data_IF_183144022938
#
_entry.id   IF_183144022938
#
_cell.length_a   1.000
_cell.length_b   1.000
_cell.length_c   1.000
_cell.angle_alpha   90.00
_cell.angle_beta   90.00
_cell.angle_gamma   90.00
#
_symmetry.space_group_name_H-M   'P 1'
#
loop_
_entity.id
_entity.type
_entity.pdbx_description
1 polymer ?
#
# COMPACT_ATOMS: atom_id res chain seq x y z
N UNK A 1 3.62 12.09 21.58
CA UNK A 1 2.63 11.17 20.30
C UNK A 1 2.99 11.88 19.16
N UNK A 2 3.53 11.07 18.44
CA UNK A 2 4.24 11.36 16.90
C UNK A 2 3.05 11.78 16.05
N UNK A 3 4.07 13.00 15.27
CA UNK A 3 3.20 14.15 14.20
C UNK A 3 2.17 13.56 13.28
N UNK A 4 2.39 12.56 12.70
CA UNK A 4 2.07 11.51 12.75
C UNK A 4 0.51 11.15 12.66
N UNK A 5 0.40 10.94 14.10
CA UNK A 5 -1.21 10.73 14.35
C UNK A 5 -1.87 11.76 14.40
N UNK A 6 -1.72 12.62 14.60
CA UNK A 6 -2.43 13.84 14.40
C UNK A 6 -2.86 13.96 12.92
N UNK A 7 -2.14 13.63 12.14
CA UNK A 7 -1.90 13.83 10.35
C UNK A 7 -3.40 12.63 10.02
N UNK A 8 -3.29 11.38 10.70
CA UNK A 8 -4.21 10.31 10.36
C UNK A 8 -5.60 10.70 11.41
N UNK A 9 -5.76 11.41 12.49
CA UNK A 9 -6.83 11.85 13.74
C UNK A 9 -7.93 12.74 12.13
N UNK A 10 -6.75 13.79 11.94
CA UNK A 10 -7.47 14.60 11.02
C UNK A 10 -7.99 14.07 9.98
N UNK A 11 -7.28 13.06 8.90
CA UNK A 11 -7.24 12.51 7.99
C UNK A 11 -8.80 11.57 7.55
N UNK A 12 -8.90 11.14 9.19
CA UNK A 12 -10.27 10.29 9.14
C UNK A 12 -11.10 11.36 9.78
N UNK A 13 -11.29 12.11 10.67
CA UNK A 13 -12.49 13.23 10.83
C UNK A 13 -12.85 13.95 9.27
N UNK A 14 -12.25 14.57 8.91
CA UNK A 14 -11.95 14.95 7.73
C UNK A 14 -13.01 13.94 6.35
N UNK A 15 -12.97 12.67 6.25
CA UNK A 15 -13.67 12.39 6.27
C UNK A 15 -15.16 11.92 6.47
N UNK A 16 -14.81 11.65 7.60
CA UNK A 16 -16.37 11.04 8.27
C UNK A 16 -16.91 12.50 7.94
N UNK A 17 -16.96 14.29 7.92
CA UNK A 17 -17.69 14.92 8.10
C UNK A 17 -17.79 15.51 6.46
N UNK A 18 -16.86 15.33 5.44
CA UNK A 18 -16.71 16.04 4.59
C UNK A 18 -16.83 14.74 2.99
N UNK A 19 -16.82 13.41 3.51
CA UNK A 19 -16.37 12.33 2.89
C UNK A 19 -17.74 11.90 2.00
N UNK A 20 -17.61 11.50 0.80
CA UNK A 20 -18.63 11.11 -0.44
C UNK A 20 -19.10 9.60 0.37
N UNK A 21 -20.15 9.45 0.36
CA UNK A 21 -20.68 7.70 0.98
C UNK A 21 -20.31 7.08 -0.76
N UNK A 22 -19.90 5.98 -0.65
CA UNK A 22 -20.28 4.68 -1.66
C UNK A 22 -19.90 3.57 -1.25
N UNK A 23 -20.13 2.73 -2.31
CA UNK A 23 -20.15 1.14 -1.95
C UNK A 23 -19.15 0.37 -2.94
N UNK A 24 -18.07 0.42 -3.12
CA UNK A 24 -17.41 0.02 -3.38
C UNK A 24 -17.14 -1.85 -3.43
N UNK A 25 -17.49 -2.70 -4.53
CA UNK A 25 -17.86 -4.25 -3.83
C UNK A 25 -18.54 -4.53 -3.10
N UNK A 26 -20.05 -3.65 -2.56
CA UNK A 26 -20.77 -3.80 -1.57
C UNK A 26 -20.53 -3.64 -0.32
N UNK A 27 -19.59 -2.71 -0.29
CA UNK A 27 -18.94 -2.14 1.03
C UNK A 27 -19.45 -1.19 1.21
N UNK A 28 -20.04 -0.62 1.97
CA UNK A 28 -20.36 1.10 2.14
C UNK A 28 -18.90 1.37 2.83
N UNK A 29 -18.39 2.83 2.30
CA UNK A 29 -17.27 3.63 2.89
C UNK A 29 -17.90 4.69 2.46
N UNK A 30 -16.77 5.84 3.74
CA UNK A 30 -16.57 7.13 2.94
C UNK A 30 -15.24 7.60 1.98
N UNK A 31 -15.17 8.49 1.00
CA UNK A 31 -14.29 8.73 0.72
C UNK A 31 -13.66 9.98 0.78
N UNK A 32 -12.35 10.57 0.12
CA UNK A 32 -12.26 12.23 -0.31
C UNK A 32 -11.43 12.05 -1.45
N UNK A 33 -11.72 12.24 -2.26
CA UNK A 33 -10.99 12.36 -3.72
C UNK A 33 -10.21 13.91 -3.79
N UNK A 34 -9.21 13.56 -4.69
CA UNK A 34 -7.59 14.37 -4.38
C UNK A 34 -7.34 14.95 -3.11
N UNK A 35 -7.51 14.16 -1.51
CA UNK A 35 -7.40 14.52 -0.30
C UNK A 35 -5.41 14.59 -0.40
N UNK A 36 -4.92 15.59 0.00
CA UNK A 36 -3.51 15.94 0.37
C UNK A 36 -3.32 15.88 1.68
N UNK A 37 -2.48 15.41 2.14
CA UNK A 37 -1.76 14.89 3.64
C UNK A 37 -0.17 15.33 3.14
N UNK A 38 0.34 16.17 4.72
CA UNK A 38 2.03 15.96 4.71
C UNK A 38 2.53 15.03 5.91
N UNK A 39 3.03 14.01 5.40
CA UNK A 39 3.58 13.38 6.28
C UNK A 39 5.22 13.83 6.99
N UNK A 40 5.93 13.70 8.02
CA UNK A 40 7.22 13.75 8.72
C UNK A 40 7.83 12.40 8.35
N UNK A 41 8.95 12.64 7.19
CA UNK A 41 9.42 11.45 6.71
C UNK A 41 10.35 10.42 7.69
N UNK A 42 10.61 11.47 8.92
CA UNK A 42 11.35 10.97 9.59
C UNK A 42 10.74 9.44 10.77
N UNK A 43 9.22 9.83 10.56
CA UNK A 43 8.71 9.11 11.45
C UNK A 43 7.48 8.15 9.60
N UNK A 44 7.98 7.82 9.01
CA UNK A 44 7.16 6.59 8.01
C UNK A 44 5.74 5.73 8.25
N UNK A 45 6.09 5.78 9.40
CA UNK A 45 5.26 4.42 9.70
C UNK A 45 4.58 4.68 10.76
N UNK A 46 2.76 4.80 10.33
CA UNK A 46 2.20 5.09 11.27
C UNK A 46 1.37 3.98 11.64
N UNK A 47 2.12 3.11 12.87
CA UNK A 47 1.79 2.33 13.85
C UNK A 47 1.41 2.85 15.18
N UNK A 48 0.23 3.15 15.02
CA UNK A 48 -0.70 3.87 16.21
C UNK A 48 -1.32 2.32 17.02
N UNK A 49 -1.86 2.50 17.62
CA UNK A 49 -2.88 1.49 18.83
C UNK A 49 -3.68 1.10 18.21
N UNK A 50 -4.45 2.16 17.50
CA UNK A 50 -5.86 2.31 17.37
C UNK A 50 -5.90 1.87 15.31
N UNK A 51 -4.62 1.99 15.21
CA UNK A 51 -4.71 1.19 13.38
C UNK A 51 -3.93 -0.39 13.87
N UNK A 52 -3.29 -0.46 15.00
CA UNK A 52 -2.97 -1.77 14.51
C UNK A 52 -2.02 -2.75 13.03
N UNK A 53 -0.82 -1.83 12.65
CA UNK A 53 -0.77 -2.11 12.19
C UNK A 53 0.21 -3.58 11.70
N UNK A 54 -0.08 -4.51 11.12
CA UNK A 54 0.29 -6.41 10.89
C UNK A 54 1.41 -5.92 10.33
N UNK A 55 2.48 -5.59 11.52
CA UNK A 55 3.87 -5.00 11.10
C UNK A 55 4.56 -6.63 10.63
N UNK A 56 3.99 -7.73 10.85
CA UNK A 56 4.67 -9.44 10.31
C UNK A 56 4.19 -9.25 8.98
N UNK A 57 2.27 -9.00 8.55
CA UNK A 57 2.46 -9.44 7.30
C UNK A 57 2.95 -8.32 6.13
N UNK A 58 3.29 -6.74 6.91
CA UNK A 58 4.20 -5.50 5.98
C UNK A 58 5.43 -6.09 5.48
N UNK A 59 6.10 -6.68 6.22
CA UNK A 59 7.33 -7.70 6.01
C UNK A 59 7.17 -8.40 4.94
N UNK A 60 6.37 -9.71 5.34
CA UNK A 60 6.32 -10.71 4.18
C UNK A 60 5.80 -9.66 2.99
N UNK A 61 5.05 -8.95 2.76
CA UNK A 61 4.60 -8.52 1.45
C UNK A 61 6.00 -7.37 0.82
N UNK A 62 6.47 -6.84 1.65
CA UNK A 62 7.90 -6.20 1.20
C UNK A 62 8.57 -7.10 0.67
N UNK A 63 8.99 -8.30 1.26
CA UNK A 63 9.73 -9.43 0.53
C UNK A 63 9.31 -9.79 -0.46
N UNK A 64 7.92 -10.35 -0.76
CA UNK A 64 7.45 -10.96 -2.05
C UNK A 64 7.34 -9.91 -3.04
N UNK A 65 7.07 -8.51 -2.88
CA UNK A 65 7.22 -7.30 -3.77
C UNK A 65 9.30 -7.47 -4.35
N UNK A 66 10.17 -7.74 -3.37
CA UNK A 66 11.14 -7.54 -3.70
C UNK A 66 11.78 -9.04 -4.50
N UNK A 67 10.85 -10.05 -4.51
CA UNK A 67 11.13 -11.07 -5.26
C UNK A 67 10.79 -10.38 -6.37
N UNK A 68 10.23 -9.35 -7.12
CA UNK A 68 10.21 -9.25 -8.27
C UNK A 68 9.52 -10.02 -9.19
N UNK A 69 8.90 -11.56 -9.04
CA UNK A 69 8.64 -12.94 -9.74
C UNK A 69 6.68 -12.16 -9.34
N UNK A 70 5.99 -11.69 -10.61
CA UNK A 70 4.62 -11.55 -10.35
C UNK A 70 4.01 -12.87 -10.22
N UNK A 71 4.38 -14.30 -10.20
CA UNK A 71 4.11 -15.84 -9.98
C UNK A 71 4.33 -16.28 -8.60
N UNK A 72 4.81 -15.44 -7.73
CA UNK A 72 5.14 -15.67 -6.48
C UNK A 72 3.74 -15.65 -5.61
N UNK A 73 4.26 -17.12 -5.12
CA UNK A 73 2.19 -16.86 -4.59
C UNK A 73 2.47 -16.99 -2.91
N UNK A 74 3.82 -16.60 -2.22
CA UNK A 74 4.19 -16.89 -1.10
C UNK A 74 3.34 -15.65 0.08
N UNK A 75 3.03 -14.66 -0.67
CA UNK A 75 1.78 -14.05 -0.21
C UNK A 75 0.60 -14.14 0.29
N UNK A 76 0.13 -15.17 -0.27
CA UNK A 76 -0.97 -16.35 0.00
C UNK A 76 -0.87 -16.62 1.71
N UNK A 77 0.27 -16.92 1.97
CA UNK A 77 0.17 -17.61 3.30
C UNK A 77 0.34 -16.68 4.21
N UNK A 78 0.12 -15.45 4.12
CA UNK A 78 -0.33 -14.51 4.77
C UNK A 78 -0.92 -13.39 5.05
N UNK A 79 -2.11 -13.95 3.64
CA UNK A 79 -3.39 -13.10 3.56
C UNK A 79 -4.06 -14.06 2.67
N UNK A 80 -5.40 -14.28 2.89
CA UNK A 80 -6.06 -15.08 2.02
C UNK A 80 -6.56 -14.33 0.91
N UNK A 81 -7.11 -13.23 1.21
CA UNK A 81 -7.41 -12.22 0.40
C UNK A 81 -6.59 -12.19 -1.09
N UNK A 82 -5.46 -12.46 -0.84
CA UNK A 82 -4.52 -12.68 -2.51
C UNK A 82 -4.76 -13.80 -3.24
N UNK A 83 -5.71 -14.73 -2.75
CA UNK A 83 -6.40 -15.77 -3.56
C UNK A 83 -7.58 -15.00 -4.71
N UNK A 84 -8.15 -13.98 -4.08
CA UNK A 84 -9.56 -13.48 -4.84
C UNK A 84 -8.58 -12.60 -5.71
N UNK A 85 -7.61 -12.04 -5.59
CA UNK A 85 -7.25 -10.85 -6.88
C UNK A 85 -6.08 -11.50 -7.26
N UNK A 86 -5.82 -12.78 -7.20
CA UNK A 86 -4.92 -13.65 -8.28
C UNK A 86 -5.70 -13.89 -9.98
N UNK A 87 -4.84 -13.41 -11.01
CA UNK A 87 -5.03 -13.49 -12.28
C UNK A 87 -5.11 -15.22 -12.78
N UNK A 88 -6.20 -15.14 -13.65
CA UNK A 88 -6.02 -16.30 -14.12
C UNK A 88 -5.34 -17.46 -15.04
N UNK A 89 -4.33 -16.62 -15.18
CA UNK A 89 -2.63 -17.42 -15.34
C UNK A 89 -1.73 -17.77 -14.21
N UNK A 90 -2.21 -16.74 -12.83
CA UNK A 90 -1.96 -17.27 -11.30
C UNK A 90 -0.86 -16.24 -11.01
N UNK A 91 -0.68 -15.43 -12.09
CA UNK A 91 0.21 -14.16 -12.03
C UNK A 91 -0.90 -13.09 -11.00
N UNK A 92 -0.03 -12.33 -10.07
CA UNK A 92 -0.44 -10.97 -9.37
C UNK A 92 -0.08 -9.55 -10.01
N UNK A 93 -0.86 -9.06 -10.54
CA UNK A 93 -0.66 -7.44 -11.04
C UNK A 93 -0.13 -6.76 -10.33
N UNK A 94 -0.42 -6.62 -8.72
CA UNK A 94 0.04 -6.18 -7.42
C UNK A 94 1.28 -6.27 -6.67
N UNK A 95 1.98 -7.24 -7.61
CA UNK A 95 3.78 -7.32 -7.57
C UNK A 95 4.35 -6.27 -7.78
N UNK A 96 4.57 -5.14 -7.65
CA UNK A 96 4.92 -4.36 -8.01
C UNK A 96 6.55 -4.38 -8.66
N UNK A 97 7.49 -4.99 -7.66
CA UNK A 97 8.82 -5.96 -7.93
C UNK A 97 9.05 -5.87 -9.29
N UNK A 98 7.84 -6.35 -9.72
CA UNK A 98 8.03 -6.58 -11.61
C UNK A 98 8.47 -5.76 -12.49
N UNK A 99 7.98 -4.65 -12.03
CA UNK A 99 8.44 -3.00 -12.60
C UNK A 99 9.23 -2.33 -12.18
N UNK A 100 9.93 -2.79 -10.88
CA UNK A 100 10.98 -2.13 -10.42
C UNK A 100 12.50 -2.96 -10.66
N UNK A 101 12.20 -4.32 -10.61
CA UNK A 101 13.23 -4.91 -11.08
C UNK A 101 13.37 -5.64 -12.51
N UNK A 102 12.61 -6.00 -12.96
CA UNK A 102 11.75 -6.47 -14.48
C UNK A 102 12.20 -5.81 -15.52
N UNK A 103 12.22 -6.01 -16.49
CA UNK A 103 13.06 -6.09 -18.32
C UNK A 103 13.01 -4.39 -17.96
N UNK A 104 12.17 -3.66 -17.91
CA UNK A 104 12.13 -2.27 -17.73
C UNK A 104 13.14 -1.60 -16.84
N UNK A 105 13.56 -2.26 -15.90
CA UNK A 105 14.41 -1.54 -14.69
C UNK A 105 14.13 -0.27 -13.93
N UNK A 106 12.76 -0.27 -13.29
CA UNK A 106 12.05 0.85 -13.34
C UNK A 106 12.78 1.92 -12.06
N UNK A 107 13.37 0.94 -11.02
CA UNK A 107 14.29 1.90 -10.21
C UNK A 107 15.60 2.19 -10.86
N UNK A 108 16.34 1.65 -11.73
CA UNK A 108 17.43 2.06 -12.43
C UNK A 108 17.23 3.15 -12.77
N UNK A 109 15.91 3.15 -13.86
CA UNK A 109 15.51 4.61 -14.44
C UNK A 109 15.48 5.47 -14.47
N UNK A 110 14.71 5.22 -13.11
CA UNK A 110 13.88 6.48 -11.96
C UNK A 110 15.59 7.05 -10.97
N UNK A 111 16.74 6.39 -10.41
CA UNK A 111 17.43 6.92 -10.09
C UNK A 111 18.90 7.17 -10.93
N UNK A 112 18.91 6.84 -12.28
CA UNK A 112 19.88 7.64 -13.13
C UNK A 112 18.81 9.34 -13.58
N UNK A 113 17.76 9.27 -13.48
CA UNK A 113 17.32 10.19 -13.43
C UNK A 113 17.26 12.08 -12.30
N UNK A 114 17.33 10.99 -11.36
CA UNK A 114 17.84 11.78 -9.92
C UNK A 114 18.84 12.45 -10.29
N UNK A 115 20.13 11.65 -10.27
CA UNK A 115 21.59 11.94 -10.58
C UNK A 115 21.68 12.73 -11.36
N UNK A 116 20.84 13.02 -12.10
CA UNK A 116 21.68 14.34 -13.16
C UNK A 116 21.57 15.31 -12.52
#
# INVERSE_FOLDING_TARGET
MSRNYGVWLGMLNDCMIDGIETSPRGFKIRELEDYKITIDPMYPFMNFKHRNLKINYFKQEMLWKLSGDPFNRAIMQHAKMWESVQNNDGSFNSNYGQYWFGEQMGLFVAFNELVK
#
